data_IF_627296181775
#
_entry.id   IF_627296181775
#
_cell.length_a   1.000
_cell.length_b   1.000
_cell.length_c   1.000
_cell.angle_alpha   90.00
_cell.angle_beta   90.00
_cell.angle_gamma   90.00
#
_symmetry.space_group_name_H-M   'P 1'
#
loop_
_entity.id
_entity.type
_entity.pdbx_description
1 polymer ?
#
# COMPACT_ATOMS: atom_id res chain seq x y z
N UNK A 1 49.94 37.17 43.97
CA UNK A 1 49.13 36.04 42.84
C UNK A 1 50.40 35.86 42.01
N UNK A 2 51.26 36.76 41.93
CA UNK A 2 52.01 36.14 40.50
C UNK A 2 52.84 35.04 40.72
N UNK A 3 53.27 34.59 41.73
CA UNK A 3 54.27 33.42 42.34
C UNK A 3 53.45 32.14 42.48
N UNK A 4 51.79 32.46 42.72
CA UNK A 4 51.09 31.27 42.45
C UNK A 4 51.02 30.75 41.07
N UNK A 5 50.59 31.99 40.14
CA UNK A 5 50.51 31.86 38.89
C UNK A 5 51.84 30.86 37.86
N UNK A 6 53.21 31.19 38.64
CA UNK A 6 54.39 30.82 38.31
C UNK A 6 54.56 28.98 38.85
N UNK A 7 53.97 28.44 39.79
CA UNK A 7 53.69 27.69 40.53
C UNK A 7 52.74 26.69 39.84
N UNK A 8 51.71 27.14 39.12
CA UNK A 8 50.35 26.74 38.00
C UNK A 8 51.16 26.42 37.09
N UNK A 9 51.94 27.51 36.62
CA UNK A 9 52.42 26.98 35.07
C UNK A 9 54.13 25.38 35.15
N UNK A 10 54.04 25.64 36.00
CA UNK A 10 55.20 24.89 36.21
C UNK A 10 54.68 23.36 36.12
N UNK A 11 53.60 23.17 37.37
CA UNK A 11 52.78 22.03 37.46
C UNK A 11 52.30 21.75 36.15
N UNK A 12 51.69 22.47 35.42
CA UNK A 12 51.09 22.46 33.84
C UNK A 12 51.68 21.92 32.99
N UNK A 13 53.08 22.40 33.10
CA UNK A 13 54.09 22.17 31.56
C UNK A 13 54.77 20.87 32.67
N UNK A 14 55.22 20.10 33.41
CA UNK A 14 55.50 18.93 33.86
C UNK A 14 54.28 17.86 34.25
N UNK A 15 53.10 18.44 33.93
CA UNK A 15 52.04 17.39 33.73
C UNK A 15 52.01 17.04 32.58
N UNK A 16 51.85 18.33 31.00
CA UNK A 16 52.13 18.66 29.53
C UNK A 16 53.29 17.62 29.11
N UNK A 17 54.07 17.70 29.98
CA UNK A 17 55.92 16.73 29.76
C UNK A 17 55.84 15.55 30.13
N UNK A 18 54.96 15.04 31.10
CA UNK A 18 54.64 13.51 31.86
C UNK A 18 53.45 12.97 30.63
N UNK A 19 52.77 14.14 30.05
CA UNK A 19 51.73 13.46 29.44
C UNK A 19 52.62 12.97 27.69
N UNK A 20 53.06 13.84 27.37
CA UNK A 20 53.71 13.69 26.20
C UNK A 20 55.06 12.51 26.03
N UNK A 21 55.63 12.24 27.40
CA UNK A 21 56.42 11.16 27.30
C UNK A 21 55.95 9.92 27.80
N UNK A 22 54.66 9.75 27.84
CA UNK A 22 53.96 9.14 28.48
C UNK A 22 52.91 8.48 27.29
N UNK A 23 52.43 9.47 26.33
CA UNK A 23 51.82 8.83 25.35
C UNK A 23 52.47 8.78 24.11
N UNK A 24 54.00 7.43 24.30
CA UNK A 24 54.15 6.59 23.06
C UNK A 24 52.84 5.80 22.67
N UNK A 25 51.67 5.91 22.49
CA UNK A 25 50.79 4.93 22.69
C UNK A 25 49.64 5.93 21.21
N UNK A 26 48.99 5.01 20.44
CA UNK A 26 48.28 5.29 19.59
C UNK A 26 46.81 5.30 20.46
N UNK A 27 46.31 6.32 20.39
CA UNK A 27 45.16 6.62 20.86
C UNK A 27 43.64 6.30 20.27
N UNK A 28 42.74 5.22 21.23
CA UNK A 28 41.83 5.03 20.38
C UNK A 28 40.21 4.96 21.24
N UNK A 29 40.44 6.37 21.84
CA UNK A 29 39.43 6.38 22.79
C UNK A 29 39.39 5.62 24.33
N UNK A 30 37.93 4.86 24.87
CA UNK A 30 38.26 4.43 26.31
C UNK A 30 38.80 3.45 26.17
N UNK A 31 39.70 2.83 24.95
CA UNK A 31 40.27 1.19 25.09
C UNK A 31 41.56 2.14 24.85
N UNK A 32 42.35 2.49 26.14
CA UNK A 32 43.69 3.05 25.95
C UNK A 32 44.64 1.56 25.75
N UNK A 33 45.19 1.54 24.66
CA UNK A 33 46.07 -0.22 24.92
C UNK A 33 47.49 0.21 24.93
N UNK A 34 47.60 0.32 26.17
CA UNK A 34 49.37 0.74 27.33
C UNK A 34 50.27 -0.79 26.64
N UNK A 35 50.72 -0.52 25.04
CA UNK A 35 52.18 -1.09 25.24
C UNK A 35 53.27 -0.34 25.87
N UNK A 36 54.04 -1.10 26.62
CA UNK A 36 55.12 -0.62 27.07
C UNK A 36 56.29 -0.10 26.30
N UNK A 37 56.31 -0.58 25.10
CA UNK A 37 57.23 -0.23 24.07
C UNK A 37 56.87 -0.31 22.85
N UNK A 38 57.01 0.49 21.91
CA UNK A 38 56.72 0.66 20.36
C UNK A 38 56.36 -0.65 19.77
N UNK A 39 55.16 -1.30 20.00
CA UNK A 39 55.00 -2.75 19.81
C UNK A 39 55.31 -2.95 18.44
N UNK A 40 55.89 -4.61 18.44
CA UNK A 40 56.48 -4.81 17.41
C UNK A 40 54.81 -6.45 16.54
N UNK A 41 55.09 -6.62 15.30
CA UNK A 41 54.20 -7.81 14.95
C UNK A 41 53.85 -8.70 15.82
N UNK A 42 54.69 -9.15 16.75
CA UNK A 42 54.63 -10.85 17.36
C UNK A 42 53.29 -10.17 18.60
N UNK A 43 54.06 -8.69 19.03
CA UNK A 43 53.24 -8.55 20.24
C UNK A 43 51.19 -8.22 20.15
N UNK A 44 50.89 -7.64 18.87
CA UNK A 44 49.71 -7.80 18.29
C UNK A 44 49.45 -9.40 17.89
N UNK A 45 50.02 -9.80 17.82
CA UNK A 45 49.59 -11.43 17.14
C UNK A 45 49.22 -12.20 18.56
N UNK A 46 50.27 -12.40 19.73
CA UNK A 46 50.11 -12.66 20.78
C UNK A 46 49.01 -12.14 21.42
N UNK A 47 48.33 -10.76 21.71
CA UNK A 47 47.28 -10.26 21.86
C UNK A 47 46.27 -10.29 21.24
N UNK A 48 46.04 -10.57 19.97
CA UNK A 48 44.93 -11.08 19.11
C UNK A 48 44.53 -12.58 19.17
N UNK A 49 45.93 -13.57 19.80
CA UNK A 49 45.10 -14.94 20.61
C UNK A 49 44.47 -15.14 21.47
N UNK A 50 44.94 -13.82 22.41
CA UNK A 50 44.29 -13.85 23.73
C UNK A 50 42.85 -13.32 23.73
N UNK A 51 42.83 -12.45 22.87
CA UNK A 51 41.19 -11.75 22.85
C UNK A 51 40.32 -12.97 21.74
N UNK A 52 40.79 -13.53 21.00
CA UNK A 52 39.99 -14.71 20.24
C UNK A 52 39.84 -16.01 20.89
N UNK A 53 41.06 -16.18 22.08
CA UNK A 53 40.79 -17.18 23.21
C UNK A 53 39.44 -16.69 24.43
N UNK A 54 39.61 -15.43 24.75
CA UNK A 54 38.52 -14.78 25.87
C UNK A 54 37.13 -14.38 25.14
N UNK A 55 37.06 -14.77 23.86
CA UNK A 55 35.96 -14.65 22.93
C UNK A 55 35.04 -12.88 22.81
N UNK A 56 36.12 -12.42 23.03
CA UNK A 56 36.49 -10.88 22.98
C UNK A 56 36.17 -10.40 21.46
N UNK A 57 35.37 -10.97 21.06
CA UNK A 57 35.25 -10.75 19.32
C UNK A 57 35.29 -9.03 18.91
N UNK A 58 34.83 -8.24 19.64
CA UNK A 58 34.95 -6.96 19.17
C UNK A 58 36.50 -6.33 19.34
N UNK A 59 36.66 -6.14 20.57
CA UNK A 59 38.49 -5.69 21.09
C UNK A 59 39.15 -6.82 19.57
N UNK A 60 39.32 -8.02 19.32
CA UNK A 60 39.78 -8.79 18.54
C UNK A 60 39.55 -8.29 16.97
N UNK A 61 38.68 -7.82 17.02
CA UNK A 61 38.57 -7.05 15.34
C UNK A 61 39.42 -5.48 15.28
N UNK A 62 39.43 -5.01 16.80
CA UNK A 62 40.13 -3.92 16.88
C UNK A 62 41.28 -3.65 16.65
N UNK A 63 41.66 -4.37 17.04
CA UNK A 63 43.80 -5.08 17.61
C UNK A 63 43.69 -5.64 16.03
N UNK A 64 43.02 -6.21 15.11
CA UNK A 64 43.35 -6.99 13.90
C UNK A 64 43.30 -5.55 12.89
N UNK A 65 42.37 -4.73 13.18
CA UNK A 65 42.16 -4.05 12.00
C UNK A 65 43.74 -2.39 12.33
N UNK A 66 43.88 -2.37 13.40
CA UNK A 66 44.87 -1.71 14.03
C UNK A 66 46.12 -2.22 13.43
N UNK A 67 46.28 -3.36 12.86
CA UNK A 67 47.45 -4.06 13.35
C UNK A 67 48.00 -4.19 11.83
N UNK A 68 46.98 -4.53 10.83
CA UNK A 68 46.72 -4.38 9.34
C UNK A 68 47.12 -3.11 8.81
N UNK A 69 46.59 -2.22 9.51
CA UNK A 69 47.07 -0.19 9.27
C UNK A 69 48.75 -0.38 9.10
N UNK A 70 48.78 -0.73 10.99
CA UNK A 70 50.10 -0.22 11.55
C UNK A 70 51.86 -1.28 10.19
N UNK A 71 51.02 -2.18 10.08
CA UNK A 71 51.68 -3.86 9.40
C UNK A 71 51.44 -3.86 8.07
N UNK A 72 50.98 -2.93 6.70
CA UNK A 72 50.39 -3.65 5.93
C UNK A 72 50.79 -4.33 4.99
N UNK A 73 52.36 -5.06 5.38
CA UNK A 73 52.95 -5.81 4.29
C UNK A 73 53.45 -7.07 5.22
N UNK A 74 52.59 -6.99 6.39
CA UNK A 74 52.59 -8.45 7.12
C UNK A 74 51.60 -9.67 6.53
N UNK A 75 51.66 -10.26 5.79
CA UNK A 75 51.10 -11.73 5.59
C UNK A 75 50.10 -12.54 6.14
N UNK A 76 50.41 -12.65 7.99
CA UNK A 76 50.21 -13.34 8.83
C UNK A 76 48.64 -12.42 9.32
N UNK A 77 48.42 -10.79 9.27
CA UNK A 77 47.84 -10.18 9.40
C UNK A 77 46.65 -9.85 8.27
N UNK A 78 47.12 -10.09 6.97
CA UNK A 78 46.06 -9.94 6.29
C UNK A 78 45.58 -11.36 5.94
N UNK A 79 45.99 -12.59 5.73
CA UNK A 79 45.91 -13.84 6.14
C UNK A 79 44.39 -13.85 7.23
N UNK A 80 44.19 -13.09 8.09
CA UNK A 80 43.97 -13.51 9.39
C UNK A 80 42.75 -11.91 9.12
N UNK A 81 42.71 -11.22 8.62
CA UNK A 81 41.71 -10.24 8.48
C UNK A 81 40.91 -10.32 7.24
N UNK A 82 41.41 -11.50 6.28
CA UNK A 82 40.76 -11.54 4.93
C UNK A 82 39.64 -12.65 5.37
N UNK A 83 40.66 -14.33 6.39
CA UNK A 83 39.54 -14.76 6.82
C UNK A 83 38.33 -14.73 7.50
N UNK A 84 38.62 -13.67 8.28
CA UNK A 84 37.38 -12.42 9.19
C UNK A 84 36.24 -12.26 7.96
N UNK A 85 37.08 -11.21 6.91
CA UNK A 85 35.73 -11.25 6.36
C UNK A 85 34.91 -12.15 5.87
N UNK A 86 35.72 -13.57 5.05
CA UNK A 86 34.36 -14.64 5.05
C UNK A 86 33.77 -14.58 5.63
N UNK A 87 34.05 -15.02 7.11
CA UNK A 87 33.37 -15.58 8.04
C UNK A 87 32.25 -14.53 8.51
N UNK A 88 32.62 -13.46 8.59
CA UNK A 88 31.53 -11.98 8.92
C UNK A 88 30.87 -12.16 7.23
N UNK A 89 31.28 -12.55 5.78
CA UNK A 89 30.22 -12.99 5.07
C UNK A 89 29.38 -14.10 5.23
N UNK A 90 29.54 -15.08 6.22
CA UNK A 90 28.75 -16.17 6.41
C UNK A 90 27.49 -15.82 7.56
N UNK A 91 28.36 -14.73 8.55
CA UNK A 91 27.58 -14.40 9.35
C UNK A 91 26.62 -13.16 8.89
N UNK A 92 26.61 -12.58 8.51
CA UNK A 92 25.67 -11.40 7.96
C UNK A 92 24.52 -12.08 7.57
N UNK A 93 23.43 -10.84 8.13
CA UNK A 93 22.13 -11.34 8.23
C UNK A 93 21.42 -9.79 7.62
N UNK A 94 21.98 -9.26 6.24
CA UNK A 94 21.10 -7.98 5.92
C UNK A 94 22.23 -7.93 4.74
N UNK A 95 21.50 -7.45 3.13
CA UNK A 95 22.25 -7.40 2.02
C UNK A 95 23.71 -6.33 2.52
N UNK A 96 22.84 -5.07 3.31
CA UNK A 96 23.74 -3.51 3.24
C UNK A 96 25.10 -4.15 3.59
N UNK A 97 24.94 -5.07 5.38
CA UNK A 97 26.32 -5.41 6.02
C UNK A 97 26.97 -6.64 5.33
N UNK A 98 26.43 -7.44 4.28
CA UNK A 98 27.13 -8.20 3.05
C UNK A 98 28.18 -7.00 2.24
N UNK A 99 27.54 -6.04 1.45
CA UNK A 99 28.17 -4.68 0.64
C UNK A 99 29.10 -4.68 1.29
N UNK A 100 28.71 -4.17 2.54
CA UNK A 100 30.34 -3.17 3.34
C UNK A 100 31.52 -3.90 3.69
N UNK A 101 30.68 -5.86 4.41
CA UNK A 101 31.91 -6.68 4.26
C UNK A 101 32.85 -6.55 2.93
N UNK A 102 31.98 -6.70 1.64
CA UNK A 102 32.66 -6.60 0.35
C UNK A 102 34.08 -5.49 0.25
N UNK A 103 33.47 -4.51 0.81
CA UNK A 103 33.85 -3.04 0.68
C UNK A 103 35.51 -3.23 1.25
N UNK A 104 34.91 -3.21 2.21
CA UNK A 104 36.15 -3.94 3.52
C UNK A 104 37.13 -5.01 3.06
N UNK A 105 36.69 -5.82 2.38
CA UNK A 105 37.92 -7.13 1.63
C UNK A 105 38.59 -6.24 0.61
N UNK A 106 37.96 -5.41 -0.14
CA UNK A 106 38.27 -5.22 -1.65
C UNK A 106 39.43 -3.84 -0.87
N UNK A 107 39.16 -3.32 -0.08
CA UNK A 107 40.32 -2.22 1.04
C UNK A 107 41.64 -2.81 1.22
N UNK A 108 41.21 -4.15 2.01
CA UNK A 108 42.56 -4.69 2.46
C UNK A 108 43.32 -5.21 1.62
N UNK A 109 42.75 -5.70 0.58
CA UNK A 109 43.58 -6.38 -1.18
C UNK A 109 44.04 -5.18 -1.42
N UNK A 110 43.72 -4.29 -1.42
CA UNK A 110 44.13 -3.06 -2.30
C UNK A 110 45.54 -2.24 -1.37
N UNK A 111 45.50 -2.11 -0.16
CA UNK A 111 46.05 -1.81 1.07
C UNK A 111 47.31 -2.85 1.02
N UNK A 112 47.15 -4.07 1.14
CA UNK A 112 48.22 -4.89 0.76
C UNK A 112 48.78 -5.42 -0.33
N UNK A 113 48.02 -4.97 -1.26
CA UNK A 113 48.89 -4.76 -2.76
C UNK A 113 49.57 -4.07 -3.28
N UNK A 114 49.76 -2.32 -2.37
CA UNK A 114 50.12 -1.34 -2.63
C UNK A 114 51.73 -1.40 -1.39
N UNK A 115 51.64 -2.19 -0.20
CA UNK A 115 52.75 -2.27 0.39
C UNK A 115 53.51 -3.60 0.25
N UNK A 116 53.22 -4.75 -0.34
CA UNK A 116 53.83 -5.37 -0.29
C UNK A 116 54.65 -6.12 -1.40
N UNK A 117 55.66 -6.60 -1.52
CA UNK A 117 56.73 -7.08 -2.52
C UNK A 117 55.66 -8.17 -3.61
N UNK A 118 56.45 -8.10 -4.56
CA UNK A 118 56.42 -9.49 -5.82
C UNK A 118 56.04 -10.96 -4.94
N UNK A 119 56.57 -11.31 -3.67
CA UNK A 119 56.26 -12.47 -3.39
C UNK A 119 55.51 -13.09 -2.89
N UNK A 120 53.95 -11.68 -2.32
CA UNK A 120 52.81 -11.88 -2.07
C UNK A 120 51.68 -11.93 -3.06
N UNK A 121 51.99 -11.88 -4.89
CA UNK A 121 50.95 -11.54 -5.57
C UNK A 121 50.61 -13.02 -5.74
N UNK A 122 51.06 -14.14 -5.33
CA UNK A 122 50.04 -15.53 -5.45
C UNK A 122 48.84 -15.33 -4.31
N UNK A 123 49.04 -14.94 -3.31
CA UNK A 123 48.26 -14.98 -1.77
C UNK A 123 47.43 -13.71 -2.04
N UNK A 124 47.81 -12.54 -2.73
CA UNK A 124 46.54 -11.61 -3.16
C UNK A 124 45.56 -12.02 -4.29
N UNK A 125 46.08 -12.85 -5.69
CA UNK A 125 45.77 -13.49 -6.46
C UNK A 125 44.47 -14.57 -5.60
N UNK A 126 44.91 -15.16 -4.94
CA UNK A 126 44.17 -16.21 -4.08
C UNK A 126 42.83 -15.32 -3.68
N UNK A 127 42.98 -14.54 -2.82
CA UNK A 127 42.16 -14.02 -1.80
C UNK A 127 41.39 -12.98 -2.54
N UNK A 128 41.78 -12.40 -3.63
CA UNK A 128 41.09 -11.75 -4.85
C UNK A 128 40.23 -12.60 -5.79
N UNK A 129 40.73 -13.69 -6.28
CA UNK A 129 39.72 -14.28 -6.83
C UNK A 129 38.71 -15.15 -5.99
N UNK A 130 38.60 -15.51 -4.73
CA UNK A 130 37.42 -15.90 -3.75
C UNK A 130 36.79 -14.88 -3.45
N UNK A 131 36.95 -13.54 -3.41
CA UNK A 131 36.48 -12.60 -3.07
C UNK A 131 35.34 -12.25 -4.14
N UNK A 132 35.81 -12.15 -5.45
CA UNK A 132 35.48 -11.99 -6.61
C UNK A 132 34.30 -12.71 -7.06
N UNK A 133 34.59 -13.83 -6.76
CA UNK A 133 33.54 -15.13 -6.93
C UNK A 133 32.30 -15.24 -5.90
N UNK A 134 32.69 -14.94 -4.84
CA UNK A 134 31.74 -14.63 -3.51
C UNK A 134 30.80 -13.67 -3.97
N UNK A 135 31.73 -12.12 -4.65
CA UNK A 135 30.31 -11.09 -4.74
C UNK A 135 30.03 -11.62 -6.45
N UNK A 136 30.00 -12.57 -6.72
CA UNK A 136 29.26 -12.88 -8.18
C UNK A 136 28.48 -13.69 -7.84
N UNK A 137 28.86 -14.83 -7.17
CA UNK A 137 27.69 -15.54 -6.06
C UNK A 137 26.15 -14.82 -5.75
N UNK A 138 26.91 -13.82 -4.74
CA UNK A 138 25.97 -12.97 -4.11
C UNK A 138 24.92 -12.08 -4.93
N UNK A 139 25.68 -11.40 -6.11
CA UNK A 139 24.94 -10.74 -6.88
C UNK A 139 23.92 -11.49 -8.08
N UNK A 140 24.74 -12.77 -8.16
CA UNK A 140 23.54 -13.17 -9.37
C UNK A 140 22.50 -13.62 -8.44
N UNK A 141 22.62 -14.38 -7.11
CA UNK A 141 21.16 -14.73 -6.01
C UNK A 141 20.64 -13.79 -5.62
N UNK A 142 21.08 -12.27 -5.51
CA UNK A 142 20.34 -11.16 -5.65
C UNK A 142 19.75 -10.83 -6.87
N UNK A 143 19.59 -11.14 -7.94
CA UNK A 143 19.46 -10.56 -9.20
C UNK A 143 18.37 -11.66 -9.40
N UNK A 144 18.40 -13.20 -9.52
CA UNK A 144 17.60 -14.10 -9.70
C UNK A 144 15.96 -14.03 -8.74
N UNK A 145 16.30 -13.54 -7.25
CA UNK A 145 15.38 -13.13 -6.06
C UNK A 145 14.55 -11.92 -6.44
N UNK A 146 15.33 -11.02 -7.04
CA UNK A 146 14.79 -9.72 -7.58
C UNK A 146 13.62 -10.07 -8.49
N UNK A 147 14.15 -10.26 -9.67
CA UNK A 147 13.40 -11.41 -10.64
C UNK A 147 12.18 -12.36 -10.44
N UNK A 148 12.14 -12.78 -9.50
CA UNK A 148 11.03 -13.91 -8.75
C UNK A 148 10.18 -13.34 -8.42
N UNK A 149 10.58 -11.85 -7.31
CA UNK A 149 9.66 -11.20 -6.66
C UNK A 149 9.07 -10.27 -7.89
N UNK A 150 9.70 -9.82 -8.97
CA UNK A 150 8.83 -9.09 -10.05
C UNK A 150 7.90 -9.70 -10.41
N UNK A 151 8.70 -11.39 -10.94
CA UNK A 151 7.60 -12.30 -11.71
C UNK A 151 6.26 -12.24 -10.39
N UNK A 152 6.43 -12.39 -9.73
CA UNK A 152 5.12 -13.02 -8.39
C UNK A 152 4.46 -11.40 -8.00
N UNK A 153 4.64 -10.45 -8.59
CA UNK A 153 3.86 -9.27 -8.58
C UNK A 153 3.17 -9.33 -9.61
N UNK A 154 3.73 -9.93 -11.06
CA UNK A 154 3.31 -9.73 -12.20
C UNK A 154 2.05 -10.68 -12.08
N UNK A 155 2.36 -11.65 -11.41
CA UNK A 155 1.19 -13.07 -11.51
C UNK A 155 0.49 -12.43 -10.63
N UNK A 156 0.34 -11.63 -9.46
CA UNK A 156 -0.48 -11.27 -8.96
C UNK A 156 -1.55 -9.48 -9.19
N UNK A 157 -0.98 -9.02 -10.34
CA UNK A 157 -1.74 -8.48 -10.84
C UNK A 157 -2.18 -9.02 -11.95
N UNK A 158 -1.60 -9.67 -12.58
CA UNK A 158 -2.86 -10.84 -13.78
C UNK A 158 -3.99 -11.23 -12.91
N UNK A 159 -3.95 -11.64 -11.82
CA UNK A 159 -5.31 -12.48 -10.99
C UNK A 159 -5.84 -11.67 -10.65
N UNK A 160 -5.31 -9.91 -9.98
CA UNK A 160 -6.63 -8.67 -9.69
C UNK A 160 -7.67 -8.28 -11.41
N UNK A 161 -6.49 -8.42 -11.86
CA UNK A 161 -7.28 -7.94 -13.24
C UNK A 161 -8.45 -9.04 -14.10
N UNK A 162 -8.06 -10.26 -13.97
CA UNK A 162 -9.33 -11.56 -13.59
C UNK A 162 -10.45 -11.18 -12.97
N UNK A 163 -10.00 -10.90 -11.97
CA UNK A 163 -10.99 -10.55 -11.03
C UNK A 163 -11.77 -9.30 -10.96
N UNK A 164 -10.92 -8.24 -11.29
CA UNK A 164 -11.52 -7.07 -11.83
C UNK A 164 -12.93 -7.11 -13.25
N UNK A 165 -12.39 -8.20 -14.12
CA UNK A 165 -13.35 -8.43 -15.23
C UNK A 165 -14.37 -9.76 -14.87
N UNK A 166 -14.07 -10.67 -14.02
CA UNK A 166 -15.08 -11.19 -13.50
C UNK A 166 -16.11 -10.23 -13.12
N UNK A 167 -16.08 -9.46 -11.77
CA UNK A 167 -16.89 -8.27 -11.39
C UNK A 167 -17.50 -7.25 -12.21
N UNK A 168 -16.68 -6.87 -13.46
CA UNK A 168 -17.48 -5.92 -14.30
C UNK A 168 -18.74 -6.98 -14.82
N UNK A 169 -17.65 -8.56 -15.44
CA UNK A 169 -18.87 -9.35 -15.64
C UNK A 169 -20.45 -9.50 -15.02
N UNK A 170 -20.15 -9.56 -13.83
CA UNK A 170 -21.38 -10.16 -12.93
C UNK A 170 -21.74 -8.08 -12.99
N UNK A 171 -21.46 -7.52 -12.82
CA UNK A 171 -22.18 -6.19 -11.92
C UNK A 171 -22.98 -6.18 -13.93
N UNK A 172 -22.61 -6.67 -15.34
CA UNK A 172 -23.08 -6.80 -16.74
C UNK A 172 -24.44 -7.24 -16.37
N UNK A 173 -24.44 -8.47 -15.67
CA UNK A 173 -25.15 -9.33 -15.11
C UNK A 173 -26.62 -9.66 -14.30
N UNK A 174 -26.15 -8.17 -13.19
CA UNK A 174 -27.05 -8.22 -12.13
C UNK A 174 -28.34 -7.15 -12.75
N UNK A 175 -29.34 -6.92 -12.00
CA UNK A 175 -30.33 -6.08 -11.93
C UNK A 175 -30.81 -5.59 -10.51
N UNK A 176 -29.57 -6.14 -9.45
CA UNK A 176 -29.87 -5.52 -8.52
C UNK A 176 -28.91 -4.55 -8.02
N UNK A 177 -29.50 -3.73 -7.51
CA UNK A 177 -28.42 -2.22 -7.40
C UNK A 177 -28.10 -2.46 -5.70
N UNK A 178 -28.25 -3.35 -5.04
CA UNK A 178 -27.22 -3.28 -3.94
C UNK A 178 -25.91 -4.01 -4.29
N UNK A 179 -26.28 -5.29 -5.02
CA UNK A 179 -25.38 -6.59 -5.50
C UNK A 179 -24.19 -5.48 -6.31
N UNK A 180 -25.01 -4.93 -7.00
CA UNK A 180 -24.22 -3.78 -7.71
C UNK A 180 -23.11 -2.73 -6.90
N UNK A 181 -24.08 -2.36 -6.21
CA UNK A 181 -23.21 -1.38 -5.44
C UNK A 181 -22.04 -2.25 -4.68
N UNK A 182 -22.41 -3.30 -3.98
CA UNK A 182 -21.12 -4.45 -3.38
C UNK A 182 -20.10 -4.92 -4.23
N UNK A 183 -20.45 -5.00 -5.24
CA UNK A 183 -19.85 -5.41 -6.59
C UNK A 183 -18.88 -4.36 -7.24
N UNK A 184 -18.67 -2.98 -7.08
CA UNK A 184 -18.30 -1.77 -7.19
C UNK A 184 -17.18 -1.76 -6.48
N UNK A 185 -17.90 -1.50 -5.02
CA UNK A 185 -16.69 -1.10 -3.45
C UNK A 185 -15.59 -2.48 -3.80
N UNK A 186 -15.80 -3.61 -3.75
CA UNK A 186 -15.04 -4.99 -3.76
C UNK A 186 -13.88 -4.26 -4.90
N UNK A 187 -14.52 -4.06 -6.08
CA UNK A 187 -13.26 -4.06 -7.32
C UNK A 187 -12.74 -2.05 -6.79
N UNK A 188 -13.69 -1.66 -6.28
CA UNK A 188 -12.13 -0.39 -5.71
C UNK A 188 -11.16 -0.94 -4.71
N UNK A 189 -11.66 -1.69 -3.61
CA UNK A 189 -10.62 -2.50 -3.16
C UNK A 189 -10.01 -3.60 -3.81
N UNK A 190 -9.62 -4.45 -4.61
CA UNK A 190 -8.63 -5.15 -5.07
C UNK A 190 -7.99 -4.21 -6.15
N UNK A 191 -8.45 -3.26 -6.56
CA UNK A 191 -7.25 -2.33 -7.68
C UNK A 191 -6.25 -1.49 -6.85
N UNK A 192 -6.77 -1.26 -5.24
CA UNK A 192 -5.63 -0.73 -4.46
C UNK A 192 -4.43 -1.94 -4.44
N UNK A 193 -4.68 -2.95 -4.29
CA UNK A 193 -3.99 -3.92 -4.36
C UNK A 193 -2.71 -4.24 -5.83
N UNK A 194 -3.51 -3.41 -7.03
CA UNK A 194 -2.66 -3.68 -7.58
C UNK A 194 -1.04 -2.86 -7.40
N UNK A 195 0.34 -3.24 -7.81
CA UNK A 195 1.12 -2.37 -8.16
C UNK A 195 1.38 -2.38 -9.54
N UNK A 196 1.22 -0.58 -9.63
CA UNK A 196 1.19 -0.41 -10.75
C UNK A 196 2.54 -0.07 -11.41
N UNK A 197 3.42 -0.09 -10.99
CA UNK A 197 5.10 0.40 -11.38
C UNK A 197 5.35 -1.05 -12.18
N UNK A 198 4.98 -2.13 -11.88
CA UNK A 198 5.23 -3.43 -12.40
C UNK A 198 4.41 -3.66 -13.27
N UNK A 199 2.99 -3.52 -14.28
CA UNK A 199 2.45 -4.17 -14.88
C UNK A 199 3.36 -3.95 -16.22
N UNK A 200 3.37 -4.81 -16.84
CA UNK A 200 3.83 -4.71 -18.34
C UNK A 200 2.48 -3.80 -19.24
N UNK A 201 2.83 -3.73 -20.82
CA UNK A 201 2.52 -2.99 -21.17
C UNK A 201 0.86 -3.62 -21.97
N UNK A 202 0.59 -4.84 -21.76
CA UNK A 202 -0.55 -5.69 -22.05
C UNK A 202 -1.59 -5.45 -20.97
N UNK A 203 -0.71 -5.81 -19.51
CA UNK A 203 -1.49 -5.97 -18.35
C UNK A 203 -2.10 -4.26 -17.64
N UNK A 204 -1.36 -3.48 -19.13
CA UNK A 204 -2.01 -1.83 -18.24
C UNK A 204 -2.58 -1.44 -19.55
N UNK A 205 -3.08 -1.96 -20.58
CA UNK A 205 -4.02 -1.79 -21.50
C UNK A 205 -5.24 -2.70 -21.27
N UNK A 206 -5.36 -3.60 -20.85
CA UNK A 206 -6.15 -4.15 -20.13
C UNK A 206 -6.96 -3.53 -19.17
N UNK A 207 -6.17 -3.11 -18.14
CA UNK A 207 -6.56 -2.29 -16.94
C UNK A 207 -6.93 -1.09 -17.36
N UNK A 208 -6.66 -0.51 -18.39
CA UNK A 208 -7.43 0.70 -18.81
C UNK A 208 -8.85 0.12 -18.95
N UNK A 209 -8.96 -0.87 -20.12
CA UNK A 209 -10.09 -1.68 -20.59
C UNK A 209 -10.73 -1.64 -20.07
N UNK A 210 -10.87 -2.58 -18.47
CA UNK A 210 -11.58 -2.75 -17.29
C UNK A 210 -12.29 -1.45 -17.15
N UNK A 211 -11.05 -0.67 -16.43
CA UNK A 211 -11.67 0.72 -15.83
C UNK A 211 -12.63 1.53 -16.73
N UNK A 212 -12.43 1.51 -17.88
CA UNK A 212 -13.34 2.11 -18.70
C UNK A 212 -14.89 1.16 -18.67
N UNK A 213 -14.53 0.33 -18.61
CA UNK A 213 -15.43 -1.14 -18.62
C UNK A 213 -16.33 -0.42 -17.37
N UNK A 214 -16.10 -0.58 -16.26
CA UNK A 214 -16.64 -0.09 -14.88
C UNK A 214 -17.61 1.71 -15.12
N UNK A 215 -16.69 2.51 -15.64
CA UNK A 215 -17.14 3.85 -15.75
C UNK A 215 -18.29 3.33 -16.84
N UNK A 216 -18.33 2.94 -18.01
CA UNK A 216 -19.81 2.91 -18.57
C UNK A 216 -20.96 1.93 -18.09
N UNK A 217 -20.47 0.99 -17.32
CA UNK A 217 -21.15 0.39 -17.19
C UNK A 217 -22.21 1.13 -15.68
N UNK A 218 -21.22 2.26 -14.81
CA UNK A 218 -22.04 2.85 -13.89
C UNK A 218 -23.34 4.01 -14.48
N UNK A 219 -22.97 4.22 -15.58
CA UNK A 219 -23.43 4.82 -16.27
C UNK A 219 -24.87 4.13 -16.41
N UNK A 220 -24.64 3.13 -17.30
CA UNK A 220 -25.51 1.98 -17.91
C UNK A 220 -26.75 1.87 -17.26
N UNK A 221 -26.09 1.39 -15.48
CA UNK A 221 -26.97 0.42 -15.08
C UNK A 221 -28.06 1.36 -13.66
N UNK A 222 -27.14 2.71 -13.44
CA UNK A 222 -28.32 3.89 -13.44
C UNK A 222 -29.14 4.34 -13.92
N UNK A 223 -29.10 4.42 -15.36
CA UNK A 223 -30.64 4.54 -16.13
C UNK A 223 -31.93 3.64 -16.30
N UNK A 224 -30.49 2.24 -15.87
CA UNK A 224 -31.65 1.12 -16.50
C UNK A 224 -32.64 0.48 -14.88
N UNK A 225 -31.21 0.74 -13.95
CA UNK A 225 -32.49 1.09 -12.24
C UNK A 225 -32.99 1.92 -12.20
N UNK A 226 -33.10 3.31 -12.97
CA UNK A 226 -34.15 4.36 -12.91
C UNK A 226 -35.05 3.95 -13.26
N UNK A 227 -35.47 3.61 -14.74
CA UNK A 227 -36.13 2.95 -15.82
C UNK A 227 -37.41 2.62 -15.25
N UNK A 228 -36.75 1.17 -14.62
CA UNK A 228 -37.17 0.10 -14.16
C UNK A 228 -37.98 0.14 -12.76
N UNK A 229 -37.25 1.31 -12.06
CA UNK A 229 -38.06 2.04 -10.89
C UNK A 229 -39.44 2.89 -11.24
N UNK A 230 -39.15 3.59 -12.29
CA UNK A 230 -40.09 4.03 -12.96
C UNK A 230 -41.34 3.45 -13.50
N UNK A 231 -40.90 2.02 -14.23
CA UNK A 231 -41.52 1.34 -15.14
C UNK A 231 -42.36 0.47 -13.64
N UNK A 232 -42.34 0.28 -12.58
CA UNK A 232 -42.64 -0.66 -11.72
C UNK A 232 -43.70 0.38 -10.72
N UNK A 233 -43.31 2.01 -11.01
CA UNK A 233 -44.70 2.46 -10.11
C UNK A 233 -45.55 2.74 -10.97
N UNK A 234 -45.43 2.80 -12.30
CA UNK A 234 -46.11 3.11 -13.62
C UNK A 234 -47.18 1.93 -13.30
N UNK A 235 -46.89 0.77 -13.34
CA UNK A 235 -47.52 -0.29 -13.15
C UNK A 235 -48.45 -0.27 -11.72
N UNK A 236 -48.27 0.19 -10.70
CA UNK A 236 -48.54 0.30 -9.27
C UNK A 236 -49.63 1.30 -9.61
N UNK A 237 -49.44 2.50 -10.37
CA UNK A 237 -50.61 3.24 -10.46
C UNK A 237 -51.31 2.70 -11.18
N UNK A 238 -51.31 1.79 -12.50
CA UNK A 238 -52.40 1.61 -13.50
C UNK A 238 -53.25 0.83 -12.48
N UNK A 239 -52.97 -0.14 -11.62
CA UNK A 239 -53.66 -1.53 -10.82
C UNK A 239 -54.74 -0.59 -9.88
N UNK A 240 -53.75 0.61 -9.17
CA UNK A 240 -54.42 1.64 -8.06
C UNK A 240 -55.58 2.16 -9.46
N UNK A 241 -55.67 2.40 -9.97
CA UNK A 241 -55.99 3.49 -11.16
C UNK A 241 -57.41 2.86 -11.15
N UNK A 242 -57.08 1.79 -11.87
CA UNK A 242 -58.34 0.87 -12.45
C UNK A 242 -59.27 0.12 -11.38
N UNK A 243 -58.38 -0.17 -10.07
CA UNK A 243 -59.01 -0.41 -8.77
C UNK A 243 -60.43 0.37 -8.48
N UNK A 244 -59.79 2.04 -8.32
CA UNK A 244 -60.75 3.40 -8.51
C UNK A 244 -61.46 2.81 -9.12
N UNK A 245 -61.16 2.63 -10.64
CA UNK A 245 -62.45 2.89 -11.83
C UNK A 245 -63.68 1.68 -11.64
N UNK A 246 -62.92 0.71 -11.10
CA UNK A 246 -64.05 -0.77 -10.80
C UNK A 246 -65.05 -0.42 -9.55
N UNK A 247 -64.38 0.07 -8.62
CA UNK A 247 -65.27 0.77 -7.85
C UNK A 247 -66.12 1.54 -7.80
N UNK A 248 -65.96 2.88 -8.34
CA UNK A 248 -66.19 4.38 -8.62
C UNK A 248 -67.58 3.44 -9.42
N UNK A 249 -67.34 2.74 -10.68
CA UNK A 249 -68.52 2.11 -11.54
C UNK A 249 -69.21 1.58 -10.86
N UNK A 250 -68.45 0.80 -9.84
CA UNK A 250 -70.00 -0.26 -9.08
C UNK A 250 -71.06 0.27 -8.08
N UNK A 251 -70.61 1.57 -7.81
CA UNK A 251 -71.22 2.16 -6.75
C UNK A 251 -71.57 3.62 -7.18
N UNK A 252 -71.70 4.01 -7.72
CA UNK A 252 -71.52 5.20 -9.09
C UNK A 252 -72.66 6.13 -8.43
N UNK A 253 -74.16 5.72 -8.43
CA UNK A 253 -75.17 6.68 -7.97
C UNK A 253 -74.96 6.95 -6.18
N UNK A 254 -74.42 6.21 -5.31
CA UNK A 254 -73.76 6.20 -4.57
C UNK A 254 -72.47 7.35 -4.15
N UNK A 255 -72.00 7.23 -4.76
CA UNK A 255 -70.19 8.34 -4.79
C UNK A 255 -70.42 9.16 -5.17
N UNK A 256 -71.21 9.30 -6.26
CA UNK A 256 -71.75 10.80 -7.02
C UNK A 256 -71.89 11.76 -5.85
N UNK A 257 -72.55 11.07 -4.69
CA UNK A 257 -73.63 12.40 -4.10
C UNK A 257 -72.78 13.12 -3.03
N UNK A 258 -72.88 14.41 -2.72
CA UNK A 258 -72.86 14.35 -1.62
C UNK A 258 -72.86 14.47 -0.20
N UNK A 259 -71.62 14.41 0.46
CA UNK A 259 -71.68 13.25 1.70
C UNK A 259 -71.17 11.72 0.99
N UNK A 260 -70.41 11.65 0.02
CA UNK A 260 -70.17 9.58 -0.02
C UNK A 260 -68.66 9.58 0.93
N UNK A 261 -68.66 8.50 0.32
CA UNK A 261 -67.03 7.91 0.84
C UNK A 261 -65.82 7.92 -0.07
N UNK A 262 -66.46 8.82 -0.98
CA UNK A 262 -65.67 9.11 -2.72
C UNK A 262 -64.44 9.92 -2.10
N UNK A 263 -63.81 10.99 -1.35
CA UNK A 263 -62.78 11.51 -1.19
C UNK A 263 -61.77 10.60 -0.78
N UNK A 264 -62.34 9.28 0.56
CA UNK A 264 -61.48 8.53 1.13
C UNK A 264 -61.22 7.63 0.09
N UNK A 265 -62.07 7.42 -0.70
CA UNK A 265 -61.35 6.84 -1.66
C UNK A 265 -60.46 6.70 -2.66
N UNK A 266 -60.68 8.04 -2.98
CA UNK A 266 -59.64 8.71 -3.98
C UNK A 266 -58.56 8.87 -3.03
N UNK A 267 -58.37 9.52 -1.97
CA UNK A 267 -56.86 9.55 -0.99
C UNK A 267 -56.40 8.16 -1.16
N UNK A 268 -57.07 7.16 -0.59
CA UNK A 268 -56.38 5.46 -0.61
C UNK A 268 -55.54 5.64 -1.89
N UNK A 269 -56.56 5.73 -2.70
CA UNK A 269 -56.59 4.52 -4.51
C UNK A 269 -55.16 5.77 -4.97
N UNK A 270 -55.04 7.15 -5.49
CA UNK A 270 -54.41 8.20 -6.11
C UNK A 270 -54.20 8.99 -5.41
N UNK A 271 -54.51 9.34 -4.38
CA UNK A 271 -54.23 10.76 -3.84
C UNK A 271 -52.66 10.74 -3.06
N UNK A 272 -52.19 9.79 -3.50
CA UNK A 272 -50.25 9.85 -2.86
C UNK A 272 -49.58 9.92 -4.33
N UNK A 273 -50.40 9.76 -5.11
CA UNK A 273 -50.03 9.34 -6.70
C UNK A 273 -48.99 10.72 -7.34
N UNK A 274 -47.80 10.54 -7.44
CA UNK A 274 -46.67 11.58 -8.33
C UNK A 274 -47.04 11.23 -9.60
N UNK A 275 -47.51 12.56 -10.12
CA UNK A 275 -47.70 12.77 -11.61
C UNK A 275 -46.32 13.04 -12.27
N UNK A 276 -45.48 13.63 -11.79
CA UNK A 276 -43.91 13.57 -12.20
C UNK A 276 -43.61 12.29 -12.60
N UNK A 277 -44.16 10.87 -12.02
CA UNK A 277 -42.97 9.80 -12.23
C UNK A 277 -43.86 8.89 -13.55
N UNK A 278 -45.10 9.43 -14.26
CA UNK A 278 -46.10 9.10 -15.13
C UNK A 278 -45.07 8.86 -16.54
N UNK A 279 -45.40 8.11 -17.25
CA UNK A 279 -44.80 7.54 -18.38
C UNK A 279 -46.25 8.52 -19.50
N UNK A 280 -45.95 8.63 -20.62
CA UNK A 280 -47.64 9.09 -21.36
C UNK A 280 -48.45 8.40 -21.28
N UNK A 281 -48.41 7.24 -21.73
CA UNK A 281 -49.60 6.20 -21.97
C UNK A 281 -50.49 6.57 -19.90
N UNK A 282 -49.60 5.74 -19.04
CA UNK A 282 -49.72 6.28 -17.88
C UNK A 282 -50.80 7.33 -17.17
N UNK A 283 -50.18 8.87 -17.45
CA UNK A 283 -50.82 10.14 -17.44
C UNK A 283 -52.00 9.97 -18.20
N UNK A 284 -52.31 9.89 -19.54
CA UNK A 284 -53.46 9.68 -20.42
C UNK A 284 -54.56 9.08 -19.31
N UNK A 285 -54.19 7.71 -18.80
CA UNK A 285 -55.14 6.76 -18.29
C UNK A 285 -55.60 7.58 -17.19
N UNK A 286 -54.45 8.33 -16.27
CA UNK A 286 -55.05 8.80 -15.43
C UNK A 286 -55.74 9.79 -15.35
N UNK A 287 -55.63 11.01 -16.40
CA UNK A 287 -56.41 12.01 -16.89
C UNK A 287 -57.78 11.54 -17.07
N UNK A 288 -58.19 10.51 -18.02
CA UNK A 288 -59.28 9.81 -18.51
C UNK A 288 -60.25 9.50 -17.08
N UNK A 289 -59.24 8.75 -16.17
CA UNK A 289 -59.94 7.84 -14.75
C UNK A 289 -60.37 9.08 -13.94
N UNK A 290 -59.72 10.28 -14.20
CA UNK A 290 -59.97 11.46 -13.15
C UNK A 290 -60.68 12.15 -13.37
N UNK A 291 -60.29 12.48 -15.02
CA UNK A 291 -61.66 13.55 -15.24
C UNK A 291 -62.95 12.62 -15.47
N UNK A 292 -63.18 11.14 -15.89
CA UNK A 292 -64.35 10.58 -15.30
C UNK A 292 -65.18 10.64 -14.31
N UNK A 293 -64.43 10.34 -13.72
CA UNK A 293 -64.90 10.92 -12.35
C UNK A 293 -65.55 12.42 -11.40
N UNK A 294 -64.24 12.72 -12.33
CA UNK A 294 -64.83 13.90 -12.16
C UNK A 294 -65.76 15.35 -12.77
N UNK A 295 -66.33 14.38 -13.67
CA UNK A 295 -67.77 14.79 -14.66
C UNK A 295 -68.89 13.93 -13.81
N UNK A 296 -68.84 13.38 -13.07
CA UNK A 296 -70.68 12.20 -13.05
C UNK A 296 -70.52 12.99 -11.34
N UNK A 297 -69.54 13.63 -10.26
CA UNK A 297 -69.57 14.14 -8.94
C UNK A 297 -70.23 15.40 -9.06
N UNK A 298 -71.18 15.49 -7.97
CA UNK A 298 -71.96 16.46 -7.28
C UNK A 298 -70.34 17.99 -7.24
N UNK A 299 -70.91 19.14 -7.76
CA UNK A 299 -69.69 20.60 -7.38
C UNK A 299 -69.51 20.44 -6.04
N UNK A 300 -69.86 20.11 -5.14
CA UNK A 300 -69.64 20.05 -4.02
C UNK A 300 -68.41 18.80 -3.43
N UNK A 301 -68.58 18.07 -3.89
CA UNK A 301 -67.29 17.02 -4.28
C UNK A 301 -65.99 17.29 -5.02
N UNK A 302 -66.50 18.09 -5.75
CA UNK A 302 -65.50 18.55 -6.62
C UNK A 302 -64.24 19.25 -5.65
N UNK A 303 -64.93 20.15 -5.20
CA UNK A 303 -64.30 20.88 -4.74
C UNK A 303 -63.26 20.08 -3.30
N UNK A 304 -63.38 18.77 -2.44
CA UNK A 304 -63.15 18.08 -1.96
C UNK A 304 -62.13 17.21 -2.17
N UNK A 305 -62.25 16.57 -3.35
CA UNK A 305 -61.41 15.97 -4.41
C UNK A 305 -60.14 16.28 -4.61
N UNK A 306 -60.69 17.75 -5.45
CA UNK A 306 -59.35 19.04 -5.87
C UNK A 306 -58.47 19.27 -4.55
N UNK A 307 -58.94 19.39 -3.47
CA UNK A 307 -58.61 19.75 -2.34
C UNK A 307 -57.84 18.61 -1.52
N UNK A 308 -57.96 17.21 -2.02
CA UNK A 308 -57.49 16.36 -1.20
C UNK A 308 -56.74 15.91 -2.31
N UNK A 309 -56.33 15.64 -3.79
CA UNK A 309 -55.34 15.61 -4.52
C UNK A 309 -54.03 16.58 -4.56
N UNK A 310 -54.33 17.90 -3.89
CA UNK A 310 -53.53 18.83 -3.74
C UNK A 310 -52.77 19.05 -2.57
N UNK A 311 -53.68 18.54 -1.27
CA UNK A 311 -53.04 18.29 -0.15
C UNK A 311 -52.36 16.86 0.21
N UNK A 312 -52.41 16.28 -0.41
CA UNK A 312 -52.00 14.65 0.46
C UNK A 312 -50.57 14.78 -0.50
N UNK A 313 -49.94 14.52 0.62
CA UNK A 313 -48.43 14.16 0.38
C UNK A 313 -48.12 12.96 -0.58
N UNK A 314 -47.07 13.14 -1.46
CA UNK A 314 -46.67 12.63 -2.97
C UNK A 314 -46.13 11.53 -2.93
N UNK A 315 -45.74 10.23 -3.12
CA UNK A 315 -45.23 9.16 -3.31
C UNK A 315 -43.49 9.66 -3.85
N UNK A 316 -42.79 9.42 -2.78
CA UNK A 316 -41.30 9.76 -3.42
C UNK A 316 -41.00 7.91 -3.88
N UNK A 317 -39.94 8.27 -5.13
CA UNK A 317 -39.56 6.71 -5.41
C UNK A 317 -38.18 6.85 -4.55
N UNK A 318 -38.48 5.60 -3.51
CA UNK A 318 -37.18 5.18 -2.25
C UNK A 318 -35.91 5.80 -3.25
N UNK A 319 -35.31 6.24 -2.53
CA UNK A 319 -33.91 6.24 -3.18
C UNK A 319 -33.04 5.38 -2.48
#
# INVERSE_FOLDING_TARGET
MTALLIIIAVLLGYVAYRLILREGGIFLGPYEFKFRKDPGPDEFLQRLKELQQGKQDFESRLVLSAATSKFPNNIEFFRLAMDKVFTDLKAAQTEKEVEEIFTRGESLIKEFGAASGTDSISLLTEYSKRLVQAQEEFYSLRKERDLEIERRQRERNEEILKELENILEGIRASNDEMAIRDAMNNAARLETGMDLSLVDESQNERYRDVKNGFYKMAEEKVESLRSARYSRYNRKAIERLKKLLDEFTENEKELSKSGSSLPVTLKEYIGTLNTSYFDGPTMQYFNYVYGYIFSLIDEDLKFEVTRIMAETEKDTLDI
#
